data_IF_987109943156
#
_entry.id   IF_987109943156
#
_cell.length_a   1.000
_cell.length_b   1.000
_cell.length_c   1.000
_cell.angle_alpha   90.00
_cell.angle_beta   90.00
_cell.angle_gamma   90.00
#
_symmetry.space_group_name_H-M   'P 1'
#
loop_
_entity.id
_entity.type
_entity.pdbx_description
1 polymer ?
#
# COMPACT_ATOMS: atom_id res chain seq x y z
N UNK A 1 -4.51 -7.80 17.88
CA UNK A 1 -4.79 -7.27 16.37
C UNK A 1 -5.61 -7.11 16.18
N UNK A 2 -6.34 -5.93 15.13
CA UNK A 2 -7.38 -5.92 14.57
C UNK A 2 -6.95 -6.26 13.62
N UNK A 3 -7.92 -7.77 13.06
CA UNK A 3 -7.88 -8.57 12.07
C UNK A 3 -9.26 -7.71 11.05
N UNK A 4 -8.56 -7.20 9.90
CA UNK A 4 -10.08 -6.60 8.91
C UNK A 4 -9.78 -7.21 7.96
N UNK A 5 -11.00 -7.10 7.23
CA UNK A 5 -11.04 -8.12 6.04
C UNK A 5 -10.60 -7.68 4.59
N UNK A 6 -10.64 -8.48 3.91
CA UNK A 6 -9.51 -8.00 2.85
C UNK A 6 -9.62 -7.12 1.83
N UNK A 7 -11.48 -6.41 2.25
CA UNK A 7 -12.25 -5.37 0.92
C UNK A 7 -11.38 -4.38 1.88
N UNK A 8 -11.69 -4.13 3.38
CA UNK A 8 -11.38 -3.61 3.98
C UNK A 8 -9.90 -2.87 3.66
N UNK A 9 -9.01 -4.01 4.00
CA UNK A 9 -7.37 -3.84 3.53
C UNK A 9 -7.19 -2.90 2.02
N UNK A 10 -7.95 -3.83 1.19
CA UNK A 10 -7.86 -3.07 -0.37
C UNK A 10 -8.06 -1.53 -0.58
N UNK A 11 -9.04 -1.33 0.48
CA UNK A 11 -9.70 0.18 0.54
C UNK A 11 -8.31 0.52 1.08
N UNK A 12 -8.13 0.63 1.94
CA UNK A 12 -7.15 1.47 2.69
C UNK A 12 -6.25 1.73 2.28
N UNK A 13 -5.42 0.11 1.37
CA UNK A 13 -3.79 0.60 0.43
C UNK A 13 -4.41 1.27 -0.63
N UNK A 14 -5.44 1.58 -1.36
CA UNK A 14 -5.83 2.03 -2.19
C UNK A 14 -6.07 3.47 -2.38
N UNK A 15 -7.13 4.05 -1.19
CA UNK A 15 -7.34 5.48 -0.81
C UNK A 15 -6.83 6.09 -0.07
N UNK A 16 -5.88 5.65 1.20
CA UNK A 16 -5.18 6.16 2.42
C UNK A 16 -3.60 5.85 2.28
N UNK A 17 -3.33 6.05 0.99
CA UNK A 17 -1.88 6.03 1.00
C UNK A 17 -1.27 7.35 2.11
N UNK A 18 -2.31 8.40 1.74
CA UNK A 18 -1.21 9.74 2.93
C UNK A 18 -1.41 9.49 4.34
N UNK A 19 -1.79 7.97 4.68
CA UNK A 19 -1.88 8.14 6.22
C UNK A 19 -0.79 6.90 6.53
N UNK A 20 0.18 6.76 5.31
CA UNK A 20 1.83 5.49 5.27
C UNK A 20 2.58 6.38 6.36
N UNK A 21 3.47 5.82 6.80
CA UNK A 21 4.28 6.61 7.56
C UNK A 21 5.47 6.65 6.38
N UNK A 22 6.49 7.95 6.70
CA UNK A 22 7.62 8.01 5.84
C UNK A 22 8.24 6.39 5.07
N UNK A 23 8.33 5.36 6.07
CA UNK A 23 9.49 4.21 6.32
C UNK A 23 7.79 3.42 5.11
N UNK A 24 7.00 3.16 5.34
CA UNK A 24 5.51 2.48 4.41
C UNK A 24 5.73 2.47 3.01
N UNK A 25 5.59 4.33 3.10
CA UNK A 25 5.83 4.91 1.68
C UNK A 25 7.19 4.62 0.85
N UNK A 26 8.30 4.59 1.22
CA UNK A 26 9.62 3.94 1.01
C UNK A 26 9.33 2.58 0.60
N UNK A 27 8.64 1.64 1.38
CA UNK A 27 8.56 -0.24 1.34
C UNK A 27 7.55 -0.07 0.21
N UNK A 28 6.46 0.32 -0.35
CA UNK A 28 5.53 0.71 -1.11
C UNK A 28 5.98 0.90 -2.19
N UNK A 29 6.93 2.21 -2.73
CA UNK A 29 7.53 2.39 -3.34
C UNK A 29 8.82 1.96 -4.09
N UNK A 30 9.48 0.84 -3.03
CA UNK A 30 10.13 -0.02 -3.45
C UNK A 30 9.37 -1.33 -4.30
N UNK A 31 8.52 -2.01 -3.68
CA UNK A 31 7.49 -2.68 -3.85
C UNK A 31 7.15 -2.62 -5.50
N UNK A 32 6.31 -1.56 -5.71
CA UNK A 32 5.62 -1.22 -7.07
C UNK A 32 6.64 -1.05 -7.74
N UNK A 33 8.30 -0.63 -7.15
CA UNK A 33 8.91 -0.35 -8.53
C UNK A 33 9.62 -1.88 -9.15
N UNK A 34 9.97 -2.56 -8.11
CA UNK A 34 9.88 -3.90 -8.81
C UNK A 34 8.78 -4.43 -9.80
N UNK A 35 7.54 -5.14 -9.21
CA UNK A 35 6.40 -4.92 -9.94
C UNK A 35 7.27 -4.30 -11.39
N UNK A 36 7.28 -2.92 -11.61
CA UNK A 36 7.24 -2.18 -13.16
C UNK A 36 8.74 -2.67 -13.70
N UNK A 37 9.59 -2.86 -12.88
CA UNK A 37 10.74 -3.56 -13.69
C UNK A 37 10.45 -4.84 -14.34
N UNK A 38 9.89 -5.90 -13.59
CA UNK A 38 9.86 -6.58 -14.11
C UNK A 38 8.89 -7.06 -15.59
N UNK A 39 7.79 -6.34 -15.40
CA UNK A 39 7.32 -6.23 -16.48
C UNK A 39 7.81 -5.63 -17.76
N UNK A 40 9.11 -4.61 -17.50
CA UNK A 40 9.54 -4.26 -18.82
C UNK A 40 10.36 -5.07 -19.50
N UNK A 41 10.67 -4.67 -20.32
CA UNK A 41 11.88 -4.98 -21.67
C UNK A 41 13.01 -4.74 -21.36
N UNK A 42 13.43 -3.54 -20.56
CA UNK A 42 14.45 -2.62 -20.46
C UNK A 42 14.54 -2.99 -19.12
N UNK A 43 14.92 -3.80 -18.65
CA UNK A 43 14.44 -4.14 -17.12
C UNK A 43 16.14 -3.47 -16.51
N UNK A 44 17.38 -3.41 -17.22
CA UNK A 44 18.33 -3.10 -16.70
C UNK A 44 18.60 -1.24 -16.16
N UNK A 45 17.74 -0.48 -17.51
CA UNK A 45 17.66 1.06 -17.75
C UNK A 45 16.67 1.49 -16.55
N UNK A 46 15.56 0.35 -16.06
CA UNK A 46 14.74 0.63 -15.73
C UNK A 46 14.99 1.05 -14.03
N UNK A 47 15.94 0.08 -13.53
CA UNK A 47 16.44 -0.74 -12.10
C UNK A 47 17.05 0.90 -12.37
N UNK A 48 18.11 1.33 -12.79
CA UNK A 48 19.01 2.24 -12.59
C UNK A 48 18.30 3.42 -12.75
N UNK A 49 16.94 3.90 -13.28
CA UNK A 49 16.79 5.00 -13.32
C UNK A 49 15.94 5.22 -11.41
N UNK A 50 14.90 4.24 -10.73
CA UNK A 50 14.35 4.07 -9.68
C UNK A 50 15.76 3.73 -8.89
N UNK A 51 16.70 3.47 -9.01
CA UNK A 51 17.54 3.57 -8.22
C UNK A 51 17.55 4.91 -7.65
N UNK A 52 18.21 5.66 -8.89
CA UNK A 52 18.97 7.19 -8.77
C UNK A 52 16.79 8.25 -8.55
N UNK A 53 15.93 7.81 -8.83
CA UNK A 53 14.65 8.59 -7.84
C UNK A 53 14.87 8.26 -6.44
N UNK A 54 15.37 7.11 -6.36
CA UNK A 54 15.19 6.42 -4.59
C UNK A 54 13.62 6.30 -4.43
N UNK A 55 13.07 4.99 -5.80
CA UNK A 55 12.26 4.40 -5.50
C UNK A 55 12.41 3.04 -5.21
N UNK A 56 13.72 2.25 -5.43
CA UNK A 56 14.23 1.12 -5.09
C UNK A 56 15.21 1.50 -3.84
N UNK A 57 14.80 1.60 -2.87
CA UNK A 57 15.27 1.91 -1.73
C UNK A 57 16.24 1.11 -1.12
N UNK A 58 17.53 1.45 -0.25
CA UNK A 58 18.25 0.41 0.49
C UNK A 58 18.11 0.79 2.19
N UNK A 59 17.09 1.28 2.48
CA UNK A 59 17.09 1.39 3.87
C UNK A 59 16.24 0.53 4.74
N UNK A 60 17.00 -0.33 5.51
CA UNK A 60 16.61 -1.65 6.16
C UNK A 60 15.54 -2.00 6.91
N UNK A 61 15.34 -0.45 7.33
CA UNK A 61 13.61 -0.58 8.06
C UNK A 61 12.81 -0.72 6.96
N UNK A 62 12.78 0.07 5.88
CA UNK A 62 11.47 0.16 4.90
C UNK A 62 11.66 -1.41 4.22
N UNK A 63 12.63 -2.11 4.22
CA UNK A 63 13.16 -3.78 3.79
C UNK A 63 12.65 -4.05 4.11
N UNK A 64 12.50 -4.16 5.74
CA UNK A 64 11.91 -5.12 7.16
C UNK A 64 10.36 -5.19 6.98
N UNK A 65 9.74 -4.40 6.34
CA UNK A 65 8.54 -4.48 6.43
C UNK A 65 8.07 -5.40 5.52
N UNK A 66 8.80 -5.78 4.37
CA UNK A 66 8.63 -6.71 3.12
C UNK A 66 9.02 -7.85 3.60
N UNK A 67 9.53 -8.33 4.61
CA UNK A 67 10.25 -9.65 5.03
C UNK A 67 9.65 -10.88 4.40
N UNK A 68 8.12 -10.76 4.37
CA UNK A 68 7.26 -11.43 4.85
C UNK A 68 6.39 -11.48 3.38
N UNK A 69 6.78 -10.94 2.81
CA UNK A 69 6.26 -10.61 0.97
C UNK A 69 4.98 -8.80 1.14
N UNK A 70 4.81 -8.88 -0.36
CA UNK A 70 4.04 -7.87 -0.52
C UNK A 70 2.61 -7.83 0.11
N UNK A 71 2.00 -8.99 0.31
CA UNK A 71 0.82 -9.27 1.00
C UNK A 71 0.55 -8.79 2.44
N UNK A 72 1.34 -9.46 2.89
CA UNK A 72 1.91 -9.25 4.27
C UNK A 72 2.49 -7.62 5.36
N UNK A 73 3.02 -7.52 4.20
CA UNK A 73 3.08 -5.64 4.03
C UNK A 73 1.75 -4.71 3.97
N UNK A 74 0.79 -5.38 2.86
CA UNK A 74 -0.40 -4.40 2.86
C UNK A 74 -1.11 -4.80 3.97
N UNK A 75 -1.19 -5.60 4.37
CA UNK A 75 -2.21 -6.81 5.52
C UNK A 75 -1.84 -5.38 6.76
N UNK A 76 -0.33 -5.89 7.09
CA UNK A 76 0.29 -5.00 8.55
C UNK A 76 0.05 -3.51 8.31
N UNK A 77 0.54 -2.91 7.31
CA UNK A 77 0.27 -1.40 6.73
C UNK A 77 -1.49 -0.99 7.10
N UNK A 78 -2.11 -1.58 6.72
CA UNK A 78 -3.68 -1.54 6.49
C UNK A 78 -4.35 -2.04 8.06
N UNK A 79 -3.91 -2.42 8.47
CA UNK A 79 -4.17 -3.16 10.11
C UNK A 79 -3.82 -1.86 10.85
N UNK A 80 -2.22 -1.13 10.57
CA UNK A 80 -1.93 -0.52 11.29
C UNK A 80 -2.50 1.20 11.19
N UNK A 81 -3.21 1.50 9.97
CA UNK A 81 -3.50 2.81 9.60
C UNK A 81 -5.28 2.71 10.15
N UNK A 82 -4.99 1.62 9.92
CA UNK A 82 -6.94 1.22 10.93
C UNK A 82 -7.37 1.42 12.22
N UNK A 83 -5.93 0.72 12.98
CA UNK A 83 -6.25 1.07 14.45
C UNK A 83 -5.32 2.41 15.16
N UNK A 84 -4.91 3.19 14.00
CA UNK A 84 -3.99 4.31 14.61
C UNK A 84 -4.78 5.88 13.94
N UNK A 85 -6.18 5.47 13.08
CA UNK A 85 -6.52 6.78 12.14
C UNK A 85 -7.48 6.65 11.49
N UNK A 86 -8.41 5.38 12.23
CA UNK A 86 -9.46 5.18 11.99
C UNK A 86 -10.57 6.30 11.55
N UNK A 87 -10.72 7.14 12.88
CA UNK A 87 -11.37 8.08 12.72
C UNK A 87 -11.27 9.27 11.25
N UNK A 88 -10.16 8.75 10.56
CA UNK A 88 -9.79 9.96 9.28
C UNK A 88 -10.18 9.05 8.13
N UNK A 89 -10.64 7.62 8.45
CA UNK A 89 -10.96 6.84 7.40
C UNK A 89 -12.42 6.83 7.06
N UNK A 90 -12.98 7.61 5.94
CA UNK A 90 -14.29 7.27 5.60
C UNK A 90 -14.83 6.09 4.75
N UNK A 91 -15.61 4.95 4.77
CA UNK A 91 -15.98 4.27 4.52
C UNK A 91 -16.90 4.46 3.50
N UNK A 92 -17.18 4.34 1.95
CA UNK A 92 -18.51 4.71 1.41
C UNK A 92 -19.06 3.24 1.12
N UNK A 93 -20.31 3.88 2.16
CA UNK A 93 -20.89 2.00 1.99
C UNK A 93 -22.32 2.43 0.70
N UNK A 94 -22.99 1.18 0.18
CA UNK A 94 -23.73 1.59 -0.15
C UNK A 94 -25.45 1.65 0.37
N UNK A 95 -26.20 2.81 0.64
CA UNK A 95 -26.98 2.81 0.87
C UNK A 95 -27.89 1.94 0.98
N UNK A 96 -28.15 0.99 0.00
CA UNK A 96 -29.27 -0.05 -0.34
C UNK A 96 -28.79 -1.27 0.23
N UNK A 97 -27.82 -1.40 0.45
CA UNK A 97 -27.14 -2.81 0.73
C UNK A 97 -26.24 -2.87 1.74
N UNK A 98 -25.43 -1.76 2.44
CA UNK A 98 -24.38 -1.66 3.39
C UNK A 98 -23.34 -1.94 3.15
N UNK A 99 -23.20 -2.55 1.97
CA UNK A 99 -21.73 -3.13 1.39
C UNK A 99 -20.42 -2.34 1.17
N UNK A 100 -19.43 -2.04 1.02
CA UNK A 100 -18.58 -1.28 0.97
C UNK A 100 -17.94 -1.24 -0.55
N UNK A 101 -18.86 0.30 -1.14
CA UNK A 101 -18.50 0.55 -2.09
C UNK A 101 -17.03 0.70 -3.21
N UNK A 102 -16.39 -0.43 -3.92
CA UNK A 102 -14.87 -0.16 -4.31
C UNK A 102 -14.54 1.04 -4.63
N UNK A 103 -15.04 1.99 -4.60
CA UNK A 103 -14.90 3.52 -5.27
C UNK A 103 -15.16 4.34 -4.06
N UNK A 104 -14.54 5.29 -3.80
CA UNK A 104 -14.95 6.34 -2.01
C UNK A 104 -16.07 7.02 -2.96
N UNK A 105 -15.84 7.14 -3.96
CA UNK A 105 -16.83 8.79 -4.64
C UNK A 105 -18.23 7.72 -5.53
N UNK A 106 -17.79 6.37 -5.70
CA UNK A 106 -19.35 5.65 -6.11
C UNK A 106 -20.52 6.41 -5.62
N UNK A 107 -21.11 6.82 -6.30
CA UNK A 107 -22.56 7.06 -6.18
C UNK A 107 -23.53 6.35 -6.00
#
# INVERSE_FOLDING_TARGET
>A
MIMIDPEIQNYIITYYLHLMTPKDKLAYKHIHSLLKIENNTDQAKMSKIYHKAGWLTKDSVALSFLKDGAEDFYKNTAERIFSNDHTKIIFNNCPKCGKLARIPHAK
#
